data_IF_070754902207
#
_entry.id   IF_070754902207
#
_cell.length_a   1.000
_cell.length_b   1.000
_cell.length_c   1.000
_cell.angle_alpha   90.00
_cell.angle_beta   90.00
_cell.angle_gamma   90.00
#
_symmetry.space_group_name_H-M   'P 1'
#
loop_
_entity.id
_entity.type
_entity.pdbx_description
1 polymer ?
#
# COMPACT_ATOMS: atom_id res chain seq x y z
N UNK A 1 -41.26 -10.79 -31.33
CA UNK A 1 -40.05 -10.00 -30.67
C UNK A 1 -41.10 -9.45 -29.39
N UNK A 2 -41.30 -9.95 -28.32
CA UNK A 2 -41.42 -9.28 -27.41
C UNK A 2 -40.68 -9.66 -25.75
N UNK A 3 -40.28 -8.55 -25.81
CA UNK A 3 -39.34 -8.41 -24.61
C UNK A 3 -39.69 -8.66 -23.42
N UNK A 4 -39.48 -9.38 -22.98
CA UNK A 4 -40.60 -9.08 -21.21
C UNK A 4 -39.27 -8.75 -20.03
N UNK A 5 -39.25 -7.20 -19.75
CA UNK A 5 -39.06 -7.01 -19.01
C UNK A 5 -39.16 -7.04 -17.32
N UNK A 6 -38.19 -8.44 -16.97
CA UNK A 6 -38.66 -8.25 -15.45
C UNK A 6 -37.75 -7.15 -14.58
N UNK A 7 -38.43 -6.59 -13.98
CA UNK A 7 -38.01 -5.55 -13.15
C UNK A 7 -38.13 -6.59 -11.86
N UNK A 8 -36.66 -6.53 -11.31
CA UNK A 8 -36.61 -7.04 -10.04
C UNK A 8 -36.48 -5.79 -8.58
N UNK A 9 -37.33 -5.76 -7.88
CA UNK A 9 -37.81 -5.36 -7.00
C UNK A 9 -36.65 -5.98 -5.40
N UNK A 10 -35.65 -5.10 -5.11
CA UNK A 10 -34.89 -5.87 -3.93
C UNK A 10 -35.17 -4.25 -2.68
N UNK A 11 -36.13 -5.01 -1.96
CA UNK A 11 -36.33 -4.28 -0.88
C UNK A 11 -35.05 -4.69 0.53
N UNK A 12 -34.30 -3.65 0.73
CA UNK A 12 -33.52 -3.56 1.83
C UNK A 12 -34.04 -3.31 2.52
N UNK A 13 -34.30 -4.10 3.89
CA UNK A 13 -34.62 -4.37 5.21
C UNK A 13 -33.44 -3.90 5.84
N UNK A 14 -33.15 -2.56 6.56
CA UNK A 14 -32.12 -2.18 7.14
C UNK A 14 -32.36 -3.09 9.27
N UNK A 15 -31.45 -3.85 9.10
CA UNK A 15 -31.33 -4.33 10.41
C UNK A 15 -30.08 -3.94 11.05
N UNK A 16 -30.08 -2.67 12.24
CA UNK A 16 -29.28 -2.33 13.29
C UNK A 16 -28.98 -3.31 14.09
N UNK A 17 -27.46 -3.50 14.21
CA UNK A 17 -27.89 -4.19 15.55
C UNK A 17 -26.10 -3.82 16.12
N UNK A 18 -26.11 -2.99 16.60
CA UNK A 18 -25.20 -2.60 17.64
C UNK A 18 -24.32 -3.31 18.42
N UNK A 19 -22.75 -3.47 18.41
CA UNK A 19 -22.12 -4.30 19.02
C UNK A 19 -21.16 -3.38 19.46
N UNK A 20 -20.76 -2.90 20.70
CA UNK A 20 -19.77 -2.13 20.99
C UNK A 20 -18.34 -2.72 21.47
N UNK A 21 -17.57 -2.43 21.13
CA UNK A 21 -16.35 -3.06 21.44
C UNK A 21 -15.28 -1.43 20.59
N UNK A 22 -14.84 -1.25 21.77
CA UNK A 22 -13.80 -0.21 21.68
C UNK A 22 -12.36 -0.58 21.26
N UNK A 23 -11.39 0.25 20.25
CA UNK A 23 -10.39 0.01 19.78
C UNK A 23 -9.76 1.48 18.91
N UNK A 24 -9.21 2.59 19.61
CA UNK A 24 -9.36 3.42 18.15
C UNK A 24 -8.21 2.96 16.92
N UNK A 25 -8.92 2.74 16.32
CA UNK A 25 -8.01 2.84 14.61
C UNK A 25 -8.35 4.37 14.31
N UNK A 26 -7.27 5.10 13.48
CA UNK A 26 -7.43 6.23 13.41
C UNK A 26 -8.36 6.27 11.88
N UNK A 27 -9.32 7.04 11.99
CA UNK A 27 -10.34 7.24 11.00
C UNK A 27 -9.78 7.96 9.80
N UNK A 28 -9.11 7.42 8.90
CA UNK A 28 -8.91 8.05 7.43
C UNK A 28 -8.78 6.78 6.32
N UNK A 29 -9.81 6.04 6.35
CA UNK A 29 -10.15 5.20 5.39
C UNK A 29 -11.41 5.42 4.55
N UNK A 30 -11.85 6.57 4.38
CA UNK A 30 -13.02 6.87 3.39
C UNK A 30 -13.33 6.10 2.09
N UNK A 31 -14.02 4.68 2.13
CA UNK A 31 -14.26 4.88 0.74
C UNK A 31 -14.07 5.11 -0.71
N UNK A 32 -12.81 4.03 -0.80
CA UNK A 32 -12.90 3.65 -2.33
C UNK A 32 -13.03 2.51 -2.47
N UNK A 33 -13.59 1.99 -3.17
CA UNK A 33 -13.95 0.59 -3.90
C UNK A 33 -12.94 -0.23 -4.07
N UNK A 34 -12.24 -0.93 -3.41
CA UNK A 34 -11.26 -1.08 -3.02
C UNK A 34 -10.87 -2.48 -4.00
N UNK A 35 -10.25 -1.59 -5.21
CA UNK A 35 -9.56 -2.44 -6.22
C UNK A 35 -8.58 -3.71 -6.06
N UNK A 36 -8.91 -5.00 -5.82
CA UNK A 36 -7.79 -5.51 -5.18
C UNK A 36 -6.53 -5.70 -6.12
N UNK A 37 -5.64 -4.58 -5.49
CA UNK A 37 -4.26 -4.30 -5.53
C UNK A 37 -3.49 -5.68 -5.79
N UNK A 38 -2.95 -6.50 -7.25
CA UNK A 38 -2.01 -7.93 -6.51
C UNK A 38 -1.04 -7.06 -6.40
N UNK A 39 0.02 -7.27 -5.08
CA UNK A 39 1.94 -7.00 -4.94
C UNK A 39 2.65 -7.61 -5.03
N UNK A 40 3.33 -7.69 -5.90
CA UNK A 40 4.34 -9.05 -5.97
C UNK A 40 5.56 -9.01 -5.71
N UNK A 41 5.48 -8.31 -4.38
CA UNK A 41 6.66 -8.57 -3.85
C UNK A 41 7.11 -9.86 -3.80
N UNK A 42 8.91 -9.97 -3.53
CA UNK A 42 8.98 -11.49 -3.24
C UNK A 42 8.48 -12.43 -1.42
N UNK A 43 8.66 -13.61 -1.81
CA UNK A 43 7.92 -14.42 -0.96
C UNK A 43 7.91 -14.22 0.25
N UNK A 44 9.78 -13.90 0.65
CA UNK A 44 10.30 -13.42 1.91
C UNK A 44 9.61 -12.00 2.78
N UNK A 45 8.86 -11.41 2.14
CA UNK A 45 7.62 -10.53 2.84
C UNK A 45 6.60 -11.17 2.86
N UNK A 46 6.20 -11.24 4.39
CA UNK A 46 5.26 -12.37 4.41
C UNK A 46 3.67 -11.58 4.63
N UNK A 47 3.49 -10.43 4.61
CA UNK A 47 2.68 -9.59 4.02
C UNK A 47 2.67 -8.53 3.14
N UNK A 48 2.26 -8.75 1.76
CA UNK A 48 2.48 -7.53 1.08
C UNK A 48 1.63 -6.41 1.32
N UNK A 49 0.17 -6.48 1.61
CA UNK A 49 -0.15 -5.36 1.71
C UNK A 49 -0.45 -4.21 3.07
N UNK A 50 0.39 -5.13 4.17
CA UNK A 50 0.95 -4.50 5.19
C UNK A 50 1.98 -3.76 4.57
N UNK A 51 3.15 -4.63 3.94
CA UNK A 51 4.20 -3.86 4.04
C UNK A 51 4.29 -2.91 2.88
N UNK A 52 3.42 -2.57 1.58
CA UNK A 52 3.19 -1.68 0.98
C UNK A 52 2.29 -0.42 2.03
N UNK A 53 1.65 -0.80 2.73
CA UNK A 53 0.74 0.45 3.41
C UNK A 53 1.83 1.43 3.92
N UNK A 54 2.85 0.25 4.98
CA UNK A 54 3.83 0.92 6.12
C UNK A 54 4.90 1.60 5.08
N UNK A 55 5.13 1.69 3.57
CA UNK A 55 6.09 2.13 2.82
C UNK A 55 5.03 3.44 2.20
N UNK A 56 4.12 3.47 2.25
CA UNK A 56 3.11 4.32 1.95
C UNK A 56 2.95 5.42 3.05
N UNK A 57 2.86 5.10 4.09
CA UNK A 57 2.92 6.11 5.39
C UNK A 57 4.35 6.71 5.79
N UNK A 58 5.12 5.74 5.20
CA UNK A 58 6.62 6.48 4.84
C UNK A 58 7.08 7.57 4.20
N UNK A 59 6.40 7.07 3.00
CA UNK A 59 6.27 8.13 2.01
C UNK A 59 5.40 9.80 2.41
N UNK A 60 4.53 9.41 2.94
CA UNK A 60 3.85 10.59 3.49
C UNK A 60 4.04 11.66 4.48
N UNK A 61 5.41 10.55 5.50
CA UNK A 61 5.69 11.13 6.07
C UNK A 61 7.20 12.54 5.62
N UNK A 62 7.52 12.12 4.62
CA UNK A 62 9.06 12.36 4.48
C UNK A 62 8.54 13.14 2.85
N UNK A 63 7.82 14.79 3.72
CA UNK A 63 7.29 15.75 2.93
C UNK A 63 8.14 16.64 2.67
N UNK A 64 8.59 16.63 1.60
CA UNK A 64 9.98 17.80 1.28
C UNK A 64 9.20 19.28 1.36
N UNK A 65 7.96 19.93 1.46
CA UNK A 65 7.35 21.24 1.54
C UNK A 65 6.52 20.93 2.39
N UNK A 66 6.11 21.72 3.07
CA UNK A 66 4.62 22.57 3.86
C UNK A 66 3.82 23.38 3.01
N UNK A 67 3.97 23.45 1.77
CA UNK A 67 3.51 24.45 1.11
C UNK A 67 2.47 23.48 -0.13
N UNK A 68 2.34 22.72 0.11
CA UNK A 68 0.85 22.02 -0.73
C UNK A 68 -0.58 22.18 -0.20
N UNK A 69 -0.30 23.61 -0.64
CA UNK A 69 -2.32 23.85 -0.62
C UNK A 69 -3.05 22.99 -1.63
N UNK A 70 -2.15 22.52 -2.30
CA UNK A 70 -2.90 21.67 -3.16
C UNK A 70 -4.09 20.51 -2.23
N UNK A 71 -5.12 19.99 -1.93
CA UNK A 71 -5.67 19.08 -1.30
C UNK A 71 -5.41 17.76 -1.74
N UNK A 72 -5.01 17.48 -2.70
CA UNK A 72 -4.56 16.81 -3.69
C UNK A 72 -3.62 15.56 -3.47
N UNK A 73 -3.57 14.82 -2.21
CA UNK A 73 -2.48 14.22 -1.49
C UNK A 73 -1.90 13.50 -2.76
N UNK A 74 -1.09 13.47 -3.65
CA UNK A 74 -0.65 12.64 -4.24
C UNK A 74 0.66 11.56 -4.14
N UNK A 75 0.65 10.33 -3.35
CA UNK A 75 1.56 9.86 -2.61
C UNK A 75 1.04 8.51 -3.10
N UNK A 76 2.48 7.88 -4.12
CA UNK A 76 2.11 6.26 -4.42
C UNK A 76 3.79 6.13 -4.64
N UNK A 77 3.45 4.61 -4.59
CA UNK A 77 4.79 3.54 -4.05
C UNK A 77 4.21 2.27 -5.20
N UNK A 78 5.55 1.82 -5.58
CA UNK A 78 5.44 0.18 -6.63
C UNK A 78 5.95 -0.32 -6.27
N UNK A 79 5.42 -1.37 -6.20
CA UNK A 79 5.76 -2.73 -6.00
C UNK A 79 7.01 -3.32 -6.64
N UNK A 80 7.37 -2.85 -7.87
CA UNK A 80 8.46 -3.17 -8.74
C UNK A 80 9.55 -2.06 -9.08
N UNK A 81 9.70 -0.69 -7.94
CA UNK A 81 10.25 -0.14 -7.95
C UNK A 81 10.74 0.05 -6.31
N UNK A 82 10.32 -1.45 -5.35
CA UNK A 82 11.57 -1.52 -4.44
C UNK A 82 12.76 -2.49 -4.67
N UNK A 83 14.22 -1.82 -4.08
CA UNK A 83 15.30 -2.03 -4.71
C UNK A 83 15.74 -3.14 -3.02
N UNK A 84 15.51 -4.10 -2.67
CA UNK A 84 15.69 -5.05 -1.74
C UNK A 84 17.30 -5.38 -1.64
N UNK A 85 17.88 -5.44 -2.58
CA UNK A 85 19.56 -5.42 -2.46
C UNK A 85 19.98 -4.03 -2.11
N UNK A 86 19.73 -2.68 -2.19
CA UNK A 86 19.83 -1.65 -1.67
C UNK A 86 19.40 -1.14 -0.63
N UNK A 87 18.66 -1.58 -0.08
CA UNK A 87 17.18 -1.55 0.89
C UNK A 87 16.53 -0.07 0.71
N UNK A 88 15.71 0.49 -0.14
CA UNK A 88 15.47 1.47 -0.84
C UNK A 88 14.57 1.52 -1.51
N UNK A 89 13.08 2.16 -1.33
CA UNK A 89 12.09 2.36 -2.65
C UNK A 89 11.96 3.46 -2.99
N UNK A 90 10.80 4.01 -4.49
CA UNK A 90 10.77 4.70 -5.07
C UNK A 90 9.21 5.31 -4.63
N UNK A 91 9.67 6.66 -4.02
CA UNK A 91 8.29 7.48 -3.00
C UNK A 91 7.87 8.60 -4.15
N UNK A 92 6.67 8.82 -4.90
CA UNK A 92 6.20 9.79 -5.36
C UNK A 92 5.65 10.73 -4.89
N UNK A 93 6.08 11.90 -4.82
CA UNK A 93 5.33 13.00 -4.47
C UNK A 93 4.12 13.74 -5.25
N UNK A 94 4.39 13.71 -6.49
CA UNK A 94 3.62 14.08 -7.49
C UNK A 94 3.86 13.46 -8.68
N UNK A 95 3.34 13.70 -9.71
CA UNK A 95 3.10 12.53 -11.10
C UNK A 95 4.79 13.30 -11.99
N UNK A 96 5.28 14.35 -11.42
CA UNK A 96 6.65 15.10 -12.09
C UNK A 96 8.00 14.88 -10.73
N UNK A 97 7.46 14.08 -9.41
CA UNK A 97 8.34 14.19 -8.35
C UNK A 97 8.31 12.60 -7.88
N UNK A 98 9.82 12.11 -7.62
CA UNK A 98 10.01 10.95 -7.18
C UNK A 98 11.34 11.40 -5.94
N UNK A 99 11.44 10.46 -4.91
CA UNK A 99 12.04 10.88 -4.19
C UNK A 99 12.44 9.16 -3.57
N UNK A 100 14.36 8.94 -3.76
CA UNK A 100 14.03 7.31 -2.92
C UNK A 100 14.17 7.57 -1.64
N UNK A 101 14.06 6.63 -1.10
CA UNK A 101 13.74 6.72 0.35
C UNK A 101 14.80 5.35 0.89
N UNK A 102 14.76 5.00 1.74
CA UNK A 102 15.28 4.34 2.91
C UNK A 102 14.31 3.32 3.02
N UNK A 103 14.05 1.37 2.98
CA UNK A 103 13.65 0.87 3.76
C UNK A 103 13.70 1.01 4.92
N UNK A 104 12.69 0.28 6.39
CA UNK A 104 13.04 0.23 7.58
C UNK A 104 14.07 -0.97 7.36
N UNK A 105 14.58 -0.63 8.85
CA UNK A 105 16.18 -1.58 8.91
C UNK A 105 15.88 -2.87 8.86
N UNK A 106 14.31 -3.33 9.93
CA UNK A 106 13.92 -4.43 9.65
C UNK A 106 13.14 -5.48 8.79
N UNK A 107 13.26 -4.66 7.60
CA UNK A 107 12.79 -4.85 6.67
C UNK A 107 13.02 -6.34 5.82
N UNK A 108 12.91 -7.47 5.75
CA UNK A 108 13.24 -8.66 4.87
C UNK A 108 13.42 -8.59 3.67
N UNK A 109 14.89 -8.82 3.37
CA UNK A 109 15.35 -8.23 2.55
C UNK A 109 16.44 -9.59 1.47
N UNK A 110 15.86 -10.90 2.02
CA UNK A 110 16.88 -12.05 1.42
C UNK A 110 15.63 -13.31 1.94
N UNK A 111 15.79 -14.46 1.36
CA UNK A 111 15.00 -16.02 1.93
C UNK A 111 15.61 -16.52 2.86
N UNK A 112 16.64 -15.81 3.68
CA UNK A 112 17.70 -16.58 4.82
C UNK A 112 17.21 -15.98 6.26
N UNK A 113 16.12 -14.77 5.83
CA UNK A 113 16.15 -14.20 7.05
C UNK A 113 16.77 -12.94 7.20
N UNK A 114 17.76 -12.69 6.20
CA UNK A 114 18.60 -11.31 5.96
C UNK A 114 17.45 -10.19 5.84
N UNK A 115 18.08 -8.93 6.97
CA UNK A 115 17.17 -7.54 6.62
C UNK A 115 17.86 -6.65 6.59
N UNK A 116 17.57 -5.50 6.30
CA UNK A 116 17.97 -3.80 5.76
C UNK A 116 18.95 -3.08 6.69
N UNK A 117 18.79 -3.64 8.29
CA UNK A 117 20.24 -3.33 8.93
C UNK A 117 21.29 -3.64 8.09
N UNK A 118 21.56 -5.09 8.01
CA UNK A 118 22.82 -5.59 6.98
C UNK A 118 22.59 -5.55 5.50
N UNK A 119 22.79 -4.43 4.70
CA UNK A 119 22.73 -4.42 3.20
C UNK A 119 23.44 -5.33 2.73
N UNK A 120 24.46 -5.87 3.32
CA UNK A 120 25.67 -6.74 2.13
C UNK A 120 25.34 -7.83 2.30
N UNK A 121 24.19 -8.28 2.77
CA UNK A 121 23.28 -9.73 2.85
C UNK A 121 22.61 -9.81 1.88
N UNK A 122 21.64 -8.39 1.19
CA UNK A 122 20.58 -8.55 0.85
C UNK A 122 20.73 -8.93 -0.65
N UNK A 123 19.50 -9.58 -0.77
CA UNK A 123 19.85 -10.11 -2.45
C UNK A 123 18.91 -9.15 -3.61
N UNK A 124 19.24 -9.11 -4.57
CA UNK A 124 18.28 -8.19 -5.96
C UNK A 124 16.69 -9.26 -6.07
N UNK A 125 15.89 -8.61 -5.93
CA UNK A 125 14.76 -9.02 -6.12
C UNK A 125 14.29 -8.83 -7.80
N UNK A 126 14.11 -9.77 -8.68
CA UNK A 126 13.80 -10.23 -9.89
C UNK A 126 12.32 -11.17 -9.66
N UNK A 127 11.31 -9.89 -10.31
CA UNK A 127 10.16 -10.40 -10.47
C UNK A 127 10.33 -11.99 -11.54
N UNK A 128 9.76 -13.15 -11.47
CA UNK A 128 9.48 -14.06 -12.19
C UNK A 128 9.62 -13.90 -13.45
N UNK A 129 10.32 -14.51 -14.57
CA UNK A 129 10.11 -14.28 -15.73
C UNK A 129 9.48 -15.16 -16.11
#
# INVERSE_FOLDING_TARGET
>A
MKVVCIIVLFVIVAGNESAAGEADAPKAAKDTKKKNVTLHFPSYIPDHQKFALQLLEICNKNKTSPDSRSADKYYAINDKHVNFKNCTFLCKHSPQSSVTLDLPESTPCGPNGQTCENKDQCVPYIPGC
#
